data_IF_339741064397
#
_entry.id   IF_339741064397
#
_cell.length_a   1.000
_cell.length_b   1.000
_cell.length_c   1.000
_cell.angle_alpha   90.00
_cell.angle_beta   90.00
_cell.angle_gamma   90.00
#
_symmetry.space_group_name_H-M   'P 1'
#
loop_
_entity.id
_entity.type
_entity.pdbx_description
1 polymer ?
#
# COMPACT_ATOMS: atom_id res chain seq x y z
N UNK A 1 27.10 12.79 -36.25
CA UNK A 1 25.56 13.03 -35.28
C UNK A 1 25.16 12.00 -34.25
N UNK A 2 25.26 10.82 -34.62
CA UNK A 2 24.36 9.62 -33.66
C UNK A 2 24.58 9.59 -32.35
N UNK A 3 25.88 10.05 -31.82
CA UNK A 3 25.92 10.10 -30.25
C UNK A 3 25.30 10.71 -29.55
N UNK A 4 24.92 11.84 -30.27
CA UNK A 4 24.35 12.96 -29.72
C UNK A 4 22.22 12.39 -29.30
N UNK A 5 22.27 11.93 -30.51
CA UNK A 5 20.60 11.35 -30.91
C UNK A 5 20.40 9.93 -29.65
N UNK A 6 21.93 9.28 -29.54
CA UNK A 6 21.71 7.75 -28.81
C UNK A 6 21.65 8.87 -26.70
N UNK A 7 22.49 9.62 -26.71
CA UNK A 7 22.26 10.36 -25.53
C UNK A 7 21.11 10.99 -25.39
N UNK A 8 20.30 11.40 -26.10
CA UNK A 8 19.31 11.67 -25.56
C UNK A 8 18.03 10.70 -25.73
N UNK A 9 18.10 9.43 -26.25
CA UNK A 9 17.19 8.88 -26.33
C UNK A 9 17.44 7.75 -24.88
N UNK A 10 18.58 7.53 -24.38
CA UNK A 10 19.16 7.04 -23.12
C UNK A 10 18.38 7.78 -21.70
N UNK A 11 18.61 9.52 -21.86
CA UNK A 11 17.93 10.06 -21.10
C UNK A 11 16.51 9.95 -21.11
N UNK A 12 15.87 10.35 -22.22
CA UNK A 12 14.11 9.74 -21.85
C UNK A 12 13.86 8.63 -21.39
N UNK A 13 14.87 6.99 -21.80
CA UNK A 13 14.66 5.86 -20.68
C UNK A 13 14.63 6.13 -19.48
N UNK A 14 15.37 7.06 -19.05
CA UNK A 14 16.21 7.35 -17.49
C UNK A 14 14.75 7.67 -16.96
N UNK A 15 14.34 8.69 -17.93
CA UNK A 15 13.04 9.80 -17.03
C UNK A 15 11.76 8.73 -17.29
N UNK A 16 11.50 7.78 -18.19
CA UNK A 16 10.35 7.07 -17.95
C UNK A 16 10.29 6.07 -16.92
N UNK A 17 11.50 5.19 -16.69
CA UNK A 17 12.07 4.29 -15.72
C UNK A 17 11.59 4.99 -14.34
N UNK A 18 12.58 6.47 -14.08
CA UNK A 18 12.19 7.14 -12.87
C UNK A 18 10.59 7.56 -12.92
N UNK A 19 9.72 7.93 -13.94
CA UNK A 19 8.38 8.02 -13.67
C UNK A 19 7.76 6.72 -13.07
N UNK A 20 7.87 5.65 -14.05
CA UNK A 20 7.77 3.85 -13.49
C UNK A 20 7.77 4.04 -12.11
N UNK A 21 9.09 3.84 -11.34
CA UNK A 21 9.49 3.26 -9.71
C UNK A 21 8.47 4.50 -9.55
N UNK A 22 8.46 5.87 -9.66
CA UNK A 22 7.52 6.67 -8.59
C UNK A 22 6.42 6.13 -8.35
N UNK A 23 5.52 5.92 -9.85
CA UNK A 23 4.22 5.16 -9.63
C UNK A 23 4.56 3.67 -8.96
N UNK A 24 5.33 2.91 -9.07
CA UNK A 24 5.42 1.86 -8.30
C UNK A 24 5.43 1.63 -7.11
N UNK A 25 6.19 3.14 -6.57
CA UNK A 25 5.98 3.61 -4.93
C UNK A 25 5.09 3.71 -4.13
N UNK A 26 4.27 4.61 -4.91
CA UNK A 26 3.11 5.08 -4.27
C UNK A 26 1.91 4.25 -4.21
N UNK A 27 2.17 3.27 -5.35
CA UNK A 27 1.26 2.14 -5.09
C UNK A 27 1.43 1.32 -4.02
N UNK A 28 2.66 1.17 -3.65
CA UNK A 28 3.37 0.49 -2.12
C UNK A 28 2.86 1.23 -1.19
N UNK A 29 3.25 2.36 -0.88
CA UNK A 29 2.77 3.62 -0.01
C UNK A 29 1.30 3.00 0.68
N UNK A 30 0.33 3.63 -0.93
CA UNK A 30 -1.05 3.42 -0.60
C UNK A 30 -1.63 2.10 -0.32
N UNK A 31 -0.80 0.70 -0.57
CA UNK A 31 -1.04 -0.43 -0.29
C UNK A 31 -0.96 -0.98 1.34
N UNK A 32 0.62 -0.08 1.59
CA UNK A 32 0.43 -0.39 3.21
C UNK A 32 -0.25 0.30 3.59
N UNK A 33 -0.86 2.11 3.49
CA UNK A 33 -1.66 2.58 4.11
C UNK A 33 -3.10 1.32 4.61
N UNK A 34 -3.67 1.25 3.30
CA UNK A 34 -4.69 0.43 3.12
C UNK A 34 -4.79 -1.18 4.42
N UNK A 35 -3.68 -2.08 4.11
CA UNK A 35 -3.27 -3.09 4.83
C UNK A 35 -3.43 -2.35 6.21
N UNK A 36 -2.74 -1.55 6.89
CA UNK A 36 -2.54 -0.49 8.10
C UNK A 36 -4.11 -0.36 8.48
N UNK A 37 -4.98 0.09 7.78
CA UNK A 37 -6.44 0.30 8.02
C UNK A 37 -6.82 -0.86 8.11
N UNK A 38 -6.95 -2.13 7.73
CA UNK A 38 -7.14 -3.23 7.51
C UNK A 38 -7.14 -4.00 9.13
N UNK A 39 -5.90 -3.92 9.67
CA UNK A 39 -5.19 -4.24 10.55
C UNK A 39 -6.19 -3.68 12.01
N UNK A 40 -6.13 -2.31 11.92
CA UNK A 40 -6.72 -1.74 12.63
C UNK A 40 -8.52 -2.16 13.00
N UNK A 41 -9.13 -2.37 11.78
CA UNK A 41 -10.36 -2.56 11.71
C UNK A 41 -10.77 -4.06 12.64
N UNK A 42 -9.52 -5.27 12.01
CA UNK A 42 -9.78 -6.42 12.66
C UNK A 42 -9.95 -6.35 13.94
N UNK A 43 -8.34 -5.48 14.55
CA UNK A 43 -8.26 -5.57 16.06
C UNK A 43 -9.45 -4.92 16.58
N UNK A 44 -10.55 -3.98 16.01
CA UNK A 44 -11.91 -3.08 16.88
C UNK A 44 -12.58 -4.27 16.66
N UNK A 45 -12.74 -5.00 15.82
CA UNK A 45 -14.04 -6.25 15.51
C UNK A 45 -13.59 -7.09 16.22
N UNK A 46 -12.15 -7.44 16.93
CA UNK A 46 -11.81 -8.71 17.77
C UNK A 46 -12.17 -8.12 19.51
N UNK A 47 -12.03 -6.87 19.67
CA UNK A 47 -12.56 -6.43 21.02
C UNK A 47 -13.97 -6.19 21.41
N UNK A 48 -14.29 -6.08 20.04
CA UNK A 48 -16.36 -6.45 19.98
C UNK A 48 -16.43 -7.53 19.98
N UNK A 49 -15.73 -8.65 19.86
CA UNK A 49 -16.44 -9.93 20.06
C UNK A 49 -16.04 -10.16 21.48
N UNK A 50 -15.00 -9.84 21.73
CA UNK A 50 -14.93 -10.22 23.52
C UNK A 50 -15.54 -9.80 24.54
N UNK A 51 -15.97 -8.34 24.02
CA UNK A 51 -16.89 -7.42 25.02
C UNK A 51 -18.40 -8.38 24.30
N UNK A 52 -18.63 -9.33 23.04
CA UNK A 52 -19.96 -9.48 23.17
C UNK A 52 -19.88 -10.96 23.99
N UNK A 53 -19.11 -11.57 24.01
CA UNK A 53 -18.72 -12.41 24.62
C UNK A 53 -18.89 -12.31 26.10
N UNK A 54 -18.10 -11.60 26.69
CA UNK A 54 -18.65 -11.55 28.27
C UNK A 54 -19.78 -11.14 28.54
N UNK A 55 -20.61 -9.99 28.08
CA UNK A 55 -22.21 -9.67 27.88
C UNK A 55 -23.00 -10.83 27.49
N UNK A 56 -22.87 -11.79 27.15
CA UNK A 56 -23.39 -13.09 27.69
C UNK A 56 -24.06 -13.63 28.57
N UNK A 57 -25.50 -13.71 29.12
CA UNK A 57 -25.74 -14.09 30.10
C UNK A 57 -25.05 -15.76 30.73
N UNK A 58 -25.14 -16.05 31.39
CA UNK A 58 -24.22 -17.63 32.07
C UNK A 58 -25.44 -18.74 31.94
N UNK A 59 -26.65 -18.64 31.37
CA UNK A 59 -27.77 -18.99 31.01
C UNK A 59 -27.83 -19.66 30.05
N UNK A 60 -26.75 -20.38 29.02
CA UNK A 60 -27.39 -21.08 28.20
C UNK A 60 -26.77 -22.49 28.72
#
# INVERSE_FOLDING_TARGET
MDTKRRLKRALSAIDDAISTLRRARSKVEDGRSDISRAVKELDNAETNIRKAIRELPDDI
#
